data_IF_967487265554
#
_entry.id   IF_967487265554
#
_cell.length_a   1.000
_cell.length_b   1.000
_cell.length_c   1.000
_cell.angle_alpha   90.00
_cell.angle_beta   90.00
_cell.angle_gamma   90.00
#
_symmetry.space_group_name_H-M   'P 1'
#
loop_
_entity.id
_entity.type
_entity.pdbx_description
1 polymer ?
#
# COMPACT_ATOMS: atom_id res chain seq x y z
N UNK A 1 4.67 4.66 -25.43
CA UNK A 1 3.68 3.72 -25.83
C UNK A 1 2.65 4.09 -24.71
N UNK A 2 1.26 5.01 -25.31
CA UNK A 2 0.68 5.17 -24.27
C UNK A 2 -0.12 4.17 -23.68
N UNK A 3 -0.05 4.27 -22.53
CA UNK A 3 -1.07 2.97 -21.23
C UNK A 3 -2.35 2.75 -21.86
N UNK A 4 -3.17 1.90 -21.88
CA UNK A 4 -5.04 2.13 -21.86
C UNK A 4 -5.02 1.27 -20.67
N UNK A 5 -6.30 1.24 -20.63
CA UNK A 5 -7.18 0.80 -18.91
C UNK A 5 -7.00 -0.84 -19.10
N UNK A 6 -7.09 -1.16 -20.69
CA UNK A 6 -6.74 -2.84 -20.90
C UNK A 6 -5.58 -3.70 -20.50
N UNK A 7 -4.82 -2.66 -20.43
CA UNK A 7 -2.87 -2.61 -20.42
C UNK A 7 -3.12 -3.37 -18.82
N UNK A 8 -4.32 -3.38 -17.68
CA UNK A 8 -3.81 -3.25 -16.39
C UNK A 8 -4.84 -4.31 -16.24
N UNK A 9 -5.51 -5.31 -17.18
CA UNK A 9 -6.43 -6.03 -17.16
C UNK A 9 -5.86 -7.78 -18.18
N UNK A 10 -4.94 -8.35 -17.66
CA UNK A 10 -4.42 -9.45 -18.42
C UNK A 10 -5.19 -10.56 -17.78
N UNK A 11 -4.80 -11.94 -18.23
CA UNK A 11 -4.98 -13.44 -18.09
C UNK A 11 -4.66 -13.52 -16.50
N UNK A 12 -3.92 -13.00 -15.90
CA UNK A 12 -3.62 -13.32 -14.39
C UNK A 12 -3.81 -12.63 -13.39
N UNK A 13 -4.82 -11.93 -14.12
CA UNK A 13 -6.14 -11.20 -13.08
C UNK A 13 -7.41 -10.97 -13.73
N UNK A 14 -7.55 -11.83 -14.93
CA UNK A 14 -9.23 -12.46 -15.27
C UNK A 14 -9.94 -12.95 -13.81
N UNK A 15 -11.36 -12.46 -14.13
CA UNK A 15 -12.01 -13.37 -13.49
C UNK A 15 -13.05 -13.61 -14.30
N UNK A 16 -13.61 -15.03 -14.51
CA UNK A 16 -14.62 -15.51 -15.43
C UNK A 16 -15.94 -16.15 -14.63
N UNK A 17 -16.03 -17.11 -13.32
CA UNK A 17 -16.21 -17.57 -12.91
C UNK A 17 -18.06 -16.67 -11.67
N UNK A 18 -17.20 -15.23 -12.06
CA UNK A 18 -18.51 -14.52 -11.29
C UNK A 18 -19.89 -14.06 -12.01
N UNK A 19 -20.79 -13.91 -11.35
CA UNK A 19 -21.93 -13.71 -12.44
C UNK A 19 -23.06 -12.13 -11.34
N UNK A 20 -23.89 -11.84 -12.17
CA UNK A 20 -24.36 -11.04 -11.10
C UNK A 20 -24.74 -11.39 -9.89
N UNK A 21 -25.14 -12.52 -9.56
CA UNK A 21 -26.36 -13.02 -8.49
C UNK A 21 -24.81 -12.75 -7.39
N UNK A 22 -23.69 -13.21 -7.68
CA UNK A 22 -22.50 -13.03 -6.94
C UNK A 22 -22.75 -11.67 -6.52
N UNK A 23 -23.15 -10.68 -6.69
CA UNK A 23 -23.01 -8.99 -6.22
C UNK A 23 -24.28 -8.87 -5.10
N UNK A 24 -24.93 -9.41 -5.14
CA UNK A 24 -26.13 -9.89 -3.97
C UNK A 24 -25.54 -9.66 -2.72
N UNK A 25 -25.04 -10.17 -2.00
CA UNK A 25 -24.79 -10.11 -0.62
C UNK A 25 -23.59 -9.38 -0.52
N UNK A 26 -22.94 -8.20 -1.39
CA UNK A 26 -21.84 -7.41 -1.18
C UNK A 26 -22.33 -6.46 -0.14
N UNK A 27 -23.55 -5.96 0.24
CA UNK A 27 -23.91 -4.81 0.64
C UNK A 27 -23.15 -5.01 2.56
N UNK A 28 -23.03 -5.72 3.00
CA UNK A 28 -22.95 -6.20 4.58
C UNK A 28 -20.94 -5.93 4.22
N UNK A 29 -20.23 -6.05 3.00
CA UNK A 29 -19.31 -6.41 2.98
C UNK A 29 -18.88 -4.81 2.84
N UNK A 30 -19.29 -3.99 2.05
CA UNK A 30 -19.08 -2.60 2.10
C UNK A 30 -19.45 -1.90 2.97
N UNK A 31 -20.36 -1.88 3.21
CA UNK A 31 -20.85 -1.17 4.78
C UNK A 31 -20.11 -1.22 5.85
N UNK A 32 -19.59 -2.40 5.85
CA UNK A 32 -17.76 -2.80 6.41
C UNK A 32 -16.87 -1.61 6.21
N UNK A 33 -16.46 -2.01 4.87
CA UNK A 33 -15.45 -1.33 4.20
C UNK A 33 -15.35 -0.04 4.55
N UNK A 34 -17.18 0.82 4.40
CA UNK A 34 -17.23 1.99 4.61
C UNK A 34 -16.87 2.59 5.84
N UNK A 35 -17.14 1.70 7.30
CA UNK A 35 -17.39 1.85 8.27
C UNK A 35 -16.14 2.11 8.43
N UNK A 36 -15.04 0.86 8.13
CA UNK A 36 -13.72 1.02 8.42
C UNK A 36 -13.42 2.72 7.83
N UNK A 37 -13.49 2.81 6.69
CA UNK A 37 -12.59 4.25 6.10
C UNK A 37 -12.68 5.52 7.15
N UNK A 38 -13.92 5.59 7.60
CA UNK A 38 -14.18 6.70 8.72
C UNK A 38 -13.77 6.90 9.58
N UNK A 39 -12.90 5.38 9.79
CA UNK A 39 -12.02 5.43 10.93
C UNK A 39 -10.83 5.61 11.28
N UNK A 40 -10.01 5.34 9.67
CA UNK A 40 -8.48 5.69 8.87
C UNK A 40 -8.32 7.31 8.38
N UNK A 41 -6.89 7.55 8.58
CA UNK A 41 -6.34 8.81 7.93
C UNK A 41 -6.08 8.70 6.69
N UNK A 42 -6.38 7.41 5.67
CA UNK A 42 -5.76 6.18 4.59
C UNK A 42 -7.01 6.67 3.97
N UNK A 43 -6.67 6.78 2.79
CA UNK A 43 -7.59 6.45 2.12
C UNK A 43 -8.19 4.93 1.07
N UNK A 44 -9.53 4.55 1.50
CA UNK A 44 -9.22 3.34 1.02
C UNK A 44 -10.68 3.13 -0.18
N UNK A 45 -10.53 2.26 -1.15
CA UNK A 45 -11.17 1.83 -2.27
C UNK A 45 -11.28 0.53 -2.45
N UNK A 46 -12.38 -0.09 -3.03
CA UNK A 46 -12.48 -1.47 -3.75
C UNK A 46 -12.40 -1.47 -4.85
N UNK A 47 -11.45 -2.30 -5.85
CA UNK A 47 -11.21 -2.90 -7.24
C UNK A 47 -11.73 -3.77 -7.51
N UNK A 48 -12.84 -3.92 -8.95
CA UNK A 48 -13.61 -5.03 -8.85
C UNK A 48 -12.88 -5.09 -10.27
N UNK A 49 -12.36 -6.80 -10.24
CA UNK A 49 -11.37 -7.13 -11.67
C UNK A 49 -12.35 -7.82 -12.20
N UNK A 50 -13.63 -8.42 -11.96
CA UNK A 50 -14.90 -8.72 -13.29
C UNK A 50 -15.33 -7.46 -13.92
N UNK A 51 -16.24 -6.28 -13.20
CA UNK A 51 -16.37 -5.39 -14.10
C UNK A 51 -15.23 -4.39 -14.54
N UNK A 52 -13.89 -4.42 -13.99
CA UNK A 52 -12.60 -4.07 -14.55
C UNK A 52 -13.18 -2.52 -14.01
N UNK A 53 -13.62 -1.80 -12.92
CA UNK A 53 -13.44 -0.67 -12.09
C UNK A 53 -13.38 -0.49 -10.94
N UNK A 54 -14.19 0.59 -10.36
CA UNK A 54 -14.01 0.78 -8.77
C UNK A 54 -15.87 0.39 -8.20
N UNK A 55 -15.83 -0.54 -6.91
CA UNK A 55 -16.95 -0.90 -6.80
C UNK A 55 -17.32 -0.24 -5.28
N UNK A 56 -16.18 0.33 -4.89
CA UNK A 56 -16.51 1.68 -3.63
C UNK A 56 -15.01 2.27 -3.89
N UNK A 57 -15.07 4.04 -2.98
CA UNK A 57 -14.45 4.86 -3.09
C UNK A 57 -14.62 5.27 -1.84
N UNK A 58 -13.95 5.60 -0.78
CA UNK A 58 -13.83 6.39 0.41
C UNK A 58 -13.82 7.97 0.08
N UNK A 59 -14.85 8.68 0.94
CA UNK A 59 -14.32 10.12 0.94
C UNK A 59 -13.31 11.13 1.88
N UNK A 60 -12.02 10.14 1.23
CA UNK A 60 -10.68 11.02 1.56
C UNK A 60 -9.71 11.46 0.25
N UNK A 61 -9.82 12.71 0.69
CA UNK A 61 -8.99 13.84 -0.33
C UNK A 61 -7.88 13.34 -0.53
N UNK A 62 -7.33 12.43 -0.07
CA UNK A 62 -6.04 12.29 -0.34
C UNK A 62 -5.80 11.37 -2.02
N UNK A 63 -6.86 10.39 -2.04
CA UNK A 63 -6.42 9.51 -3.54
C UNK A 63 -7.35 10.51 -4.82
N UNK A 64 -8.89 11.08 -4.04
CA UNK A 64 -9.80 11.50 -4.67
C UNK A 64 -9.13 12.78 -5.56
N UNK A 65 -7.89 13.28 -5.89
CA UNK A 65 -7.23 14.36 -6.32
C UNK A 65 -8.22 15.66 -6.98
N UNK A 66 -9.34 16.10 -5.99
CA UNK A 66 -10.21 16.57 -6.23
C UNK A 66 -11.35 16.31 -6.91
N UNK A 67 -11.77 15.61 -7.05
CA UNK A 67 -13.29 14.77 -7.44
C UNK A 67 -13.86 14.62 -6.14
N UNK A 68 -14.89 14.26 -6.62
CA UNK A 68 -15.92 13.08 -5.57
C UNK A 68 -15.78 11.81 -5.81
N UNK A 69 -16.18 10.86 -4.43
CA UNK A 69 -16.30 9.47 -4.84
C UNK A 69 -17.04 8.87 -6.27
N UNK A 70 -18.38 9.76 -6.41
CA UNK A 70 -18.95 9.20 -7.38
C UNK A 70 -17.96 9.60 -8.79
N UNK A 71 -17.60 10.91 -9.25
CA UNK A 71 -16.88 11.22 -10.06
C UNK A 71 -15.81 9.60 -10.30
N UNK A 72 -15.32 9.54 -9.44
CA UNK A 72 -14.40 8.99 -9.16
C UNK A 72 -13.99 7.19 -9.81
N UNK A 73 -15.45 6.91 -9.06
CA UNK A 73 -16.61 4.99 -9.46
C UNK A 73 -16.62 5.21 -11.16
N UNK A 74 -17.07 7.06 -11.47
CA UNK A 74 -17.26 6.97 -12.92
C UNK A 74 -16.31 6.65 -14.20
N UNK A 75 -15.12 7.61 -13.52
CA UNK A 75 -14.06 7.32 -14.09
C UNK A 75 -13.41 5.93 -14.04
N UNK A 76 -13.87 5.51 -13.10
CA UNK A 76 -12.60 3.71 -13.07
C UNK A 76 -11.12 3.92 -13.26
N UNK A 77 -10.61 2.83 -14.04
CA UNK A 77 -9.33 2.94 -14.35
C UNK A 77 -9.14 4.11 -15.39
N UNK A 78 -9.77 4.94 -15.96
CA UNK A 78 -9.38 6.35 -16.40
C UNK A 78 -8.66 7.15 -15.30
N UNK A 79 -9.13 6.77 -14.58
CA UNK A 79 -8.48 7.92 -13.04
C UNK A 79 -6.22 8.04 -13.36
N UNK A 80 -6.20 6.68 -13.31
CA UNK A 80 -4.67 6.16 -13.52
C UNK A 80 -4.06 6.89 -14.51
N UNK A 81 -5.02 6.91 -15.84
CA UNK A 81 -4.01 7.34 -17.07
C UNK A 81 -4.47 8.78 -16.45
N UNK A 82 -5.44 9.16 -16.19
CA UNK A 82 -5.41 10.88 -16.09
C UNK A 82 -4.35 11.46 -14.92
N UNK A 83 -4.55 10.46 -13.93
CA UNK A 83 -3.92 11.85 -12.47
C UNK A 83 -2.81 11.01 -12.40
N UNK A 84 -1.94 10.02 -12.86
CA UNK A 84 -0.32 10.02 -12.48
C UNK A 84 0.57 10.22 -13.79
N UNK A 85 2.28 10.21 -12.87
CA UNK A 85 2.39 11.27 -14.61
C UNK A 85 2.83 10.29 -15.17
N UNK A 86 2.96 10.14 -16.72
CA UNK A 86 2.78 9.83 -17.69
C UNK A 86 3.84 8.36 -17.82
N UNK A 87 5.45 9.54 -17.08
CA UNK A 87 6.47 8.57 -17.26
C UNK A 87 6.46 7.36 -16.16
N UNK A 88 5.15 7.17 -15.44
CA UNK A 88 4.82 6.26 -14.44
C UNK A 88 3.99 5.00 -14.41
N UNK A 89 3.27 5.17 -15.84
CA UNK A 89 2.19 4.62 -16.37
C UNK A 89 2.55 2.84 -16.49
N UNK A 90 4.00 3.04 -17.51
CA UNK A 90 4.58 1.72 -18.00
C UNK A 90 5.14 0.85 -16.63
N UNK A 91 5.48 1.65 -15.59
CA UNK A 91 5.73 0.76 -14.10
C UNK A 91 4.51 0.31 -13.65
N UNK A 92 3.25 1.33 -13.37
CA UNK A 92 2.50 0.92 -12.73
C UNK A 92 1.53 -0.74 -13.53
N UNK A 93 1.77 -0.51 -15.12
CA UNK A 93 1.07 -2.05 -15.52
C UNK A 93 2.11 -2.90 -15.36
N UNK A 94 3.51 -2.78 -15.24
CA UNK A 94 4.33 -3.84 -15.20
C UNK A 94 4.38 -4.28 -13.57
N UNK A 95 4.04 -3.59 -12.70
CA UNK A 95 4.15 -4.00 -11.36
C UNK A 95 2.46 -4.73 -11.17
N UNK A 96 1.54 -4.32 -11.96
CA UNK A 96 0.04 -4.98 -11.74
C UNK A 96 0.66 -6.33 -12.97
N UNK A 97 1.04 -6.40 -13.67
CA UNK A 97 1.86 -8.06 -14.47
C UNK A 97 2.63 -8.93 -13.40
N UNK A 98 3.46 -8.27 -12.59
CA UNK A 98 4.73 -8.98 -11.63
C UNK A 98 3.56 -9.63 -10.82
N UNK A 99 2.97 -8.40 -10.06
CA UNK A 99 2.42 -8.18 -9.11
C UNK A 99 1.53 -9.93 -9.10
N UNK A 100 0.71 -9.96 -9.76
CA UNK A 100 -0.20 -11.26 -10.19
C UNK A 100 0.46 -11.90 -11.23
N UNK A 101 0.99 -12.03 -11.57
CA UNK A 101 1.85 -13.34 -11.78
C UNK A 101 3.06 -14.20 -10.62
N UNK A 102 3.18 -13.46 -9.59
CA UNK A 102 3.50 -13.65 -8.87
C UNK A 102 2.63 -14.06 -7.17
N UNK A 103 1.97 -13.84 -7.60
CA UNK A 103 0.39 -13.89 -6.58
C UNK A 103 -0.26 -15.02 -6.66
N UNK A 104 0.04 -15.72 -8.24
CA UNK A 104 -0.66 -16.87 -8.74
C UNK A 104 0.10 -18.11 -8.28
N UNK A 105 1.75 -17.99 -8.09
CA UNK A 105 2.06 -18.97 -7.46
C UNK A 105 2.37 -19.29 -6.34
N UNK A 106 1.81 -19.15 -5.66
CA UNK A 106 1.09 -18.99 -4.08
C UNK A 106 0.05 -20.29 -3.83
N UNK A 107 -0.11 -21.07 -3.00
CA UNK A 107 -1.22 -21.92 -3.11
C UNK A 107 -2.70 -20.86 -2.64
N UNK A 108 -3.83 -21.37 -2.91
CA UNK A 108 -4.87 -20.71 -2.27
C UNK A 108 -5.38 -20.20 -1.08
N UNK A 109 -4.61 -21.37 0.02
CA UNK A 109 -4.54 -21.11 1.46
C UNK A 109 -3.78 -19.46 1.77
N UNK A 110 -2.69 -18.97 0.89
CA UNK A 110 -1.73 -18.52 1.50
C UNK A 110 -2.11 -17.22 0.66
N UNK A 111 -2.84 -17.19 -0.68
CA UNK A 111 -3.67 -15.71 -1.54
C UNK A 111 -4.84 -14.91 -0.52
N UNK A 112 -5.12 -15.32 0.27
CA UNK A 112 -5.96 -14.40 0.77
C UNK A 112 -4.75 -13.65 1.76
N UNK A 113 -4.38 -13.78 2.25
CA UNK A 113 -3.49 -13.09 3.08
C UNK A 113 -2.34 -12.28 2.54
N UNK A 114 -2.05 -12.25 1.18
CA UNK A 114 -0.86 -11.37 0.19
C UNK A 114 -1.18 -9.81 0.58
N UNK A 115 -0.29 -9.16 -0.03
CA UNK A 115 -0.44 -7.92 0.42
C UNK A 115 0.31 -7.29 -1.03
N UNK A 116 0.58 -6.24 -1.82
CA UNK A 116 1.27 -5.86 -2.49
C UNK A 116 1.20 -4.40 -2.41
N UNK A 117 2.35 -3.44 -2.45
CA UNK A 117 2.71 -2.27 -1.61
C UNK A 117 3.27 -1.76 -2.73
N UNK A 118 2.86 -0.65 -3.45
CA UNK A 118 4.08 0.10 -4.28
C UNK A 118 4.00 1.53 -3.72
N UNK A 119 5.23 1.96 -4.45
CA UNK A 119 5.08 3.71 -4.69
C UNK A 119 4.70 4.63 -5.59
N UNK A 120 3.73 5.31 -6.11
CA UNK A 120 4.01 6.18 -7.15
C UNK A 120 3.23 7.85 -7.16
N UNK A 121 2.72 8.61 -7.96
CA UNK A 121 2.87 9.72 -7.66
C UNK A 121 1.25 10.18 -8.41
N UNK A 122 0.50 10.70 -7.38
CA UNK A 122 -0.68 11.45 -7.87
C UNK A 122 -0.59 12.74 -8.48
N UNK A 123 -1.76 13.38 -8.83
CA UNK A 123 -1.72 14.69 -9.77
C UNK A 123 -3.10 15.25 -9.67
N UNK A 124 -2.98 16.15 -8.84
CA UNK A 124 -3.99 17.24 -8.57
C UNK A 124 -3.97 18.38 -8.99
N UNK A 125 -4.29 18.54 -10.31
CA UNK A 125 -3.84 20.04 -11.10
C UNK A 125 -2.54 19.89 -11.28
N UNK A 126 -1.58 21.22 -10.72
CA UNK A 126 0.20 21.14 -10.84
C UNK A 126 0.41 20.41 -9.94
N UNK A 127 -0.22 19.93 -8.41
CA UNK A 127 0.60 19.33 -7.52
C UNK A 127 0.84 17.95 -7.60
N UNK A 128 1.93 17.28 -7.35
CA UNK A 128 2.28 15.90 -7.49
C UNK A 128 2.56 15.49 -5.99
N UNK A 129 2.09 14.38 -5.37
CA UNK A 129 2.13 13.69 -4.19
C UNK A 129 2.63 12.49 -4.78
N UNK A 130 3.60 11.85 -3.90
CA UNK A 130 4.02 10.70 -3.45
C UNK A 130 3.08 9.97 -2.71
N UNK A 131 2.63 8.21 -2.84
CA UNK A 131 1.45 8.07 -2.47
C UNK A 131 2.39 6.20 -2.04
N UNK A 132 2.26 5.82 -1.41
CA UNK A 132 2.23 4.28 -0.96
C UNK A 132 0.61 3.92 -1.09
N UNK A 133 0.63 2.82 -2.37
CA UNK A 133 -0.82 1.95 -2.51
C UNK A 133 -0.25 0.69 -2.11
N UNK A 134 -1.13 0.54 -1.30
CA UNK A 134 -1.33 -1.27 -1.10
C UNK A 134 -2.62 -2.19 -1.41
N UNK A 135 -2.56 -3.31 -2.23
CA UNK A 135 -3.54 -4.06 -2.50
C UNK A 135 -3.66 -5.43 -1.78
N UNK A 136 -4.94 -5.50 -1.07
CA UNK A 136 -4.71 -6.93 -0.71
C UNK A 136 -6.35 -7.56 -1.43
N UNK A 137 -6.52 -8.92 -1.53
CA UNK A 137 -7.67 -9.78 -2.00
C UNK A 137 -8.64 -9.56 -0.85
N UNK A 138 -9.87 -8.97 -1.22
CA UNK A 138 -11.18 -8.90 -0.66
C UNK A 138 -11.95 -10.13 -0.36
N UNK A 139 -11.98 -10.33 -1.37
CA UNK A 139 -12.86 -11.59 -2.28
C UNK A 139 -12.44 -12.11 -3.15
N UNK A 140 -12.55 -13.34 -3.06
CA UNK A 140 -11.80 -14.76 -4.16
C UNK A 140 -12.60 -15.88 -4.60
N UNK A 141 -12.57 -15.88 -5.94
CA UNK A 141 -12.92 -16.86 -6.87
C UNK A 141 -12.94 -18.03 -5.86
N UNK A 142 -13.81 -19.47 -6.42
CA UNK A 142 -13.24 -20.63 -5.65
C UNK A 142 -12.09 -21.58 -6.34
N UNK A 143 -11.68 -21.07 -7.83
CA UNK A 143 -10.86 -21.17 -8.01
C UNK A 143 -9.48 -20.14 -7.61
N UNK A 144 -9.98 -19.61 -7.29
CA UNK A 144 -8.54 -18.79 -6.34
C UNK A 144 -7.76 -16.90 -6.81
N UNK A 145 -8.77 -17.19 -8.33
CA UNK A 145 -9.08 -15.34 -8.90
C UNK A 145 -9.08 -14.35 -7.43
N UNK A 146 -8.94 -13.09 -7.56
CA UNK A 146 -9.18 -11.97 -7.29
C UNK A 146 -9.82 -11.29 -7.32
N UNK A 147 -11.35 -12.08 -7.01
CA UNK A 147 -12.65 -10.92 -7.56
C UNK A 147 -12.65 -9.19 -7.29
N UNK A 148 -12.27 -9.48 -5.85
CA UNK A 148 -12.72 -8.10 -5.29
C UNK A 148 -10.93 -7.70 -4.60
N UNK A 149 -10.51 -6.39 -5.01
CA UNK A 149 -8.92 -5.93 -4.47
C UNK A 149 -9.77 -5.17 -3.25
N UNK A 150 -9.34 -5.12 -2.22
CA UNK A 150 -9.19 -3.94 -0.86
C UNK A 150 -7.39 -3.07 -1.53
N UNK A 151 -8.06 -1.59 -1.71
CA UNK A 151 -6.46 -0.77 -1.79
C UNK A 151 -6.96 0.39 -0.67
N UNK A 152 -6.08 0.24 -0.57
CA UNK A 152 -5.28 1.13 1.32
C UNK A 152 -4.47 2.20 0.25
N UNK A 153 -4.45 3.75 0.38
CA UNK A 153 -3.75 4.66 -0.23
C UNK A 153 -3.34 5.60 1.31
N UNK A 154 -1.91 5.57 1.39
CA UNK A 154 -1.35 6.68 2.34
C UNK A 154 -0.54 7.50 1.80
N UNK A 155 0.34 8.80 2.47
CA UNK A 155 1.21 9.18 1.90
C UNK A 155 3.02 8.19 1.96
N UNK A 156 3.42 8.44 1.11
CA UNK A 156 4.60 7.16 1.07
C UNK A 156 5.51 7.64 1.98
N UNK A 157 6.22 6.83 2.97
CA UNK A 157 7.10 7.36 3.48
C UNK A 157 8.64 7.28 2.78
N UNK A 158 8.83 7.17 1.82
CA UNK A 158 10.00 7.23 0.50
C UNK A 158 9.78 8.72 0.10
N UNK A 159 11.24 9.00 -0.69
CA UNK A 159 11.19 10.15 -1.49
C UNK A 159 11.07 9.76 -2.92
N UNK A 160 10.86 8.87 -3.85
CA UNK A 160 10.93 8.13 -5.24
C UNK A 160 9.59 7.31 -4.95
N UNK A 161 9.08 7.16 -6.35
CA UNK A 161 8.38 6.15 -6.57
C UNK A 161 8.94 4.74 -7.39
N UNK A 162 8.57 3.75 -7.36
CA UNK A 162 9.20 2.47 -7.68
C UNK A 162 9.55 1.58 -6.85
N UNK A 163 9.07 1.89 -5.30
CA UNK A 163 9.77 0.63 -4.16
C UNK A 163 8.34 -0.13 -4.38
N UNK A 164 8.48 -1.37 -4.45
CA UNK A 164 7.47 -2.29 -4.72
C UNK A 164 7.85 -3.57 -4.04
N UNK A 165 7.16 -4.10 -2.87
CA UNK A 165 7.44 -5.11 -1.57
C UNK A 165 5.97 -5.69 -2.12
N UNK A 166 6.35 -6.89 -1.66
CA UNK A 166 5.32 -7.97 -1.91
C UNK A 166 5.23 -8.85 -0.43
N UNK A 167 4.10 -8.77 0.39
CA UNK A 167 3.81 -9.58 2.03
C UNK A 167 3.08 -10.43 1.88
N UNK A 168 3.45 -11.41 2.73
CA UNK A 168 2.08 -12.26 2.95
C UNK A 168 1.34 -11.52 4.69
N UNK A 169 0.71 -11.69 5.18
CA UNK A 169 0.09 -11.22 6.76
C UNK A 169 0.51 -12.55 7.45
N UNK A 170 1.26 -12.19 8.51
CA UNK A 170 1.74 -13.94 9.59
C UNK A 170 3.23 -14.28 9.02
N UNK A 171 3.66 -13.96 8.03
CA UNK A 171 4.98 -14.44 6.93
C UNK A 171 6.10 -13.31 7.45
N UNK A 172 7.02 -13.27 7.72
CA UNK A 172 8.37 -12.26 7.62
C UNK A 172 8.96 -12.20 6.83
N UNK A 173 8.74 -12.94 5.66
CA UNK A 173 9.19 -13.04 4.39
C UNK A 173 8.86 -11.93 3.31
N UNK A 174 9.78 -10.98 3.35
CA UNK A 174 9.55 -9.90 2.48
C UNK A 174 10.12 -10.03 0.68
N UNK A 175 9.45 -9.73 -0.26
CA UNK A 175 9.90 -9.65 -1.70
C UNK A 175 9.59 -8.57 -2.10
N UNK A 176 10.95 -7.80 -2.92
CA UNK A 176 11.33 -6.55 -3.28
C UNK A 176 10.88 -6.74 -4.97
N UNK A 177 10.30 -6.16 -5.80
CA UNK A 177 10.11 -6.21 -7.54
C UNK A 177 11.51 -5.21 -7.81
N UNK A 178 12.57 -6.05 -8.17
CA UNK A 178 13.47 -5.37 -8.90
C UNK A 178 13.48 -5.24 -10.78
N UNK A 179 13.24 -3.94 -11.03
CA UNK A 179 12.62 -3.39 -12.29
C UNK A 179 13.61 -3.52 -13.35
N UNK A 180 14.98 -3.54 -12.49
CA UNK A 180 16.26 -3.51 -13.28
C UNK A 180 15.98 -5.05 -14.15
N UNK A 181 15.82 -6.04 -13.12
CA UNK A 181 16.21 -7.37 -13.40
C UNK A 181 14.76 -8.49 -13.72
N UNK A 182 13.68 -7.43 -13.51
CA UNK A 182 12.06 -7.72 -13.83
C UNK A 182 11.88 -9.18 -13.18
N UNK A 183 12.40 -8.82 -11.90
CA UNK A 183 12.25 -10.07 -11.20
C UNK A 183 11.87 -9.60 -9.31
N UNK A 184 10.73 -11.14 -8.86
CA UNK A 184 10.95 -10.52 -6.77
C UNK A 184 12.31 -10.96 -6.68
N UNK A 185 12.92 -10.59 -5.64
CA UNK A 185 13.86 -11.01 -4.72
C UNK A 185 13.48 -10.65 -2.99
N UNK A 186 13.59 -11.85 -2.73
CA UNK A 186 13.63 -12.21 -1.27
C UNK A 186 14.28 -10.74 -0.74
N UNK A 187 14.28 -10.64 0.38
CA UNK A 187 14.88 -9.17 1.35
C UNK A 187 14.19 -9.30 2.55
N UNK A 188 15.56 -9.55 3.77
CA UNK A 188 15.41 -9.47 4.90
C UNK A 188 14.36 -8.59 5.27
N UNK A 189 13.48 -8.66 6.74
CA UNK A 189 12.82 -7.77 7.20
C UNK A 189 13.66 -7.08 7.90
N UNK A 190 12.89 -5.81 7.97
CA UNK A 190 14.02 -5.00 9.27
C UNK A 190 13.25 -5.20 10.54
N UNK A 191 14.56 -5.37 11.44
CA UNK A 191 13.80 -5.48 13.19
C UNK A 191 14.58 -4.71 13.75
N UNK A 192 13.46 -3.72 14.62
CA UNK A 192 13.89 -2.89 15.27
C UNK A 192 13.88 -3.65 16.98
N UNK A 193 15.16 -2.71 17.57
CA UNK A 193 15.15 -3.20 19.16
C UNK A 193 13.84 -3.06 20.25
N UNK A 194 13.56 -3.35 21.30
CA UNK A 194 12.64 -2.87 21.93
C UNK A 194 13.02 -1.69 22.43
N UNK A 195 14.59 -1.12 22.37
CA UNK A 195 15.36 0.25 22.58
C UNK A 195 14.66 1.21 21.52
N UNK A 196 14.90 0.67 19.88
CA UNK A 196 14.46 1.52 19.00
C UNK A 196 12.87 1.83 19.15
N UNK A 197 12.17 0.64 19.67
CA UNK A 197 10.68 0.75 19.18
C UNK A 197 10.58 1.87 20.33
N UNK A 198 10.87 1.75 21.63
CA UNK A 198 10.54 2.46 22.43
C UNK A 198 11.15 3.95 22.54
N UNK A 199 12.08 4.39 21.90
CA UNK A 199 12.53 6.03 20.84
C UNK A 199 11.39 6.46 20.12
N UNK A 200 10.99 5.23 18.89
CA UNK A 200 9.69 5.95 18.01
C UNK A 200 8.50 6.23 19.23
N UNK A 201 7.88 5.14 19.45
CA UNK A 201 6.45 5.30 20.77
C UNK A 201 6.73 6.87 20.93
N UNK A 202 8.22 6.83 22.06
CA UNK A 202 8.04 8.04 22.86
C UNK A 202 7.67 9.63 21.65
N UNK A 203 8.50 9.00 21.15
CA UNK A 203 8.70 10.21 20.31
C UNK A 203 7.56 10.90 19.11
N UNK A 204 6.59 9.65 19.06
CA UNK A 204 5.59 9.87 18.28
C UNK A 204 4.36 10.66 19.32
N UNK A 205 4.29 10.45 20.49
CA UNK A 205 3.85 11.20 21.88
C UNK A 205 4.58 12.39 22.31
N UNK A 206 5.51 12.65 21.32
CA UNK A 206 5.43 14.73 21.60
C UNK A 206 6.67 14.72 22.05
N UNK A 207 7.61 13.77 23.16
CA UNK A 207 9.13 13.92 23.63
C UNK A 207 9.77 14.19 23.65
N UNK A 208 10.58 15.17 23.99
CA UNK A 208 12.27 15.35 23.33
C UNK A 208 13.14 14.46 24.05
N UNK A 209 14.39 14.56 23.14
CA UNK A 209 15.66 13.59 23.39
C UNK A 209 15.69 13.93 24.94
N UNK A 210 15.70 14.53 25.87
CA UNK A 210 16.18 14.38 27.43
C UNK A 210 14.87 13.97 28.10
N UNK A 211 13.96 14.12 27.44
CA UNK A 211 12.64 13.75 28.21
C UNK A 211 12.31 11.90 27.91
N UNK A 212 12.94 11.45 26.64
CA UNK A 212 12.68 10.41 26.24
C UNK A 212 13.63 9.47 27.39
N UNK A 213 15.18 10.35 27.63
CA UNK A 213 16.23 9.39 28.27
C UNK A 213 15.80 9.60 29.83
N UNK A 214 14.90 10.23 30.10
CA UNK A 214 14.49 9.98 31.63
C UNK A 214 13.75 9.28 32.10
N UNK A 215 12.33 9.12 30.85
CA UNK A 215 11.12 7.82 30.53
C UNK A 215 12.24 6.74 30.46
N UNK A 216 13.16 6.61 29.77
CA UNK A 216 13.76 5.30 29.75
C UNK A 216 15.03 4.88 30.60
N UNK A 217 14.82 5.74 31.78
CA UNK A 217 16.14 5.75 32.63
C UNK A 217 17.42 5.65 31.81
N UNK A 218 17.91 6.13 30.59
CA UNK A 218 18.95 6.34 30.57
C UNK A 218 19.70 7.70 30.01
N UNK A 219 21.23 7.64 29.27
CA UNK A 219 21.86 8.63 29.32
C UNK A 219 20.89 9.49 28.25
N UNK A 220 21.50 10.55 27.85
CA UNK A 220 20.70 11.48 26.73
C UNK A 220 21.47 11.42 25.20
N UNK A 221 22.78 10.97 25.41
CA UNK A 221 24.14 10.17 24.53
C UNK A 221 23.40 8.00 23.74
N UNK A 222 22.94 7.58 25.64
CA UNK A 222 22.30 6.46 24.50
C UNK A 222 21.27 6.44 23.68
N UNK A 223 19.83 7.94 24.42
CA UNK A 223 18.86 8.06 23.25
C UNK A 223 19.99 8.20 21.65
N UNK A 224 20.73 9.30 21.45
CA UNK A 224 21.56 9.51 20.39
C UNK A 224 22.20 8.35 19.76
N UNK A 225 22.41 7.77 20.54
CA UNK A 225 23.29 6.30 20.05
C UNK A 225 21.60 4.85 19.48
N UNK A 226 20.39 5.21 19.80
CA UNK A 226 19.34 4.24 19.25
C UNK A 226 19.06 4.88 17.95
N UNK A 227 18.79 6.35 18.36
CA UNK A 227 18.37 6.97 17.10
C UNK A 227 19.21 6.75 15.49
N UNK A 228 20.48 7.05 15.83
CA UNK A 228 21.65 6.53 14.80
C UNK A 228 21.13 5.46 14.56
N UNK A 229 21.14 4.01 15.17
CA UNK A 229 21.12 2.81 14.14
C UNK A 229 19.32 2.87 13.91
N UNK A 230 18.82 3.43 14.39
CA UNK A 230 17.27 3.20 14.11
C UNK A 230 17.07 4.35 12.72
N UNK A 231 17.62 5.22 12.55
CA UNK A 231 18.04 5.76 11.27
C UNK A 231 18.55 4.92 10.72
N UNK A 232 19.59 4.90 10.39
CA UNK A 232 20.68 3.82 9.35
C UNK A 232 19.84 2.44 9.17
N UNK A 233 19.55 1.50 9.82
CA UNK A 233 18.46 0.49 9.32
C UNK A 233 17.31 1.08 8.94
N UNK A 234 16.57 2.11 8.96
CA UNK A 234 15.48 2.63 8.21
C UNK A 234 15.78 3.18 6.81
N UNK A 235 17.10 3.74 6.86
CA UNK A 235 17.46 4.52 5.64
C UNK A 235 16.93 5.76 5.65
N UNK A 236 16.63 6.55 6.86
CA UNK A 236 15.85 7.49 7.04
C UNK A 236 16.80 8.62 7.58
N UNK A 237 16.46 9.98 7.52
CA UNK A 237 17.26 11.30 8.16
C UNK A 237 17.23 11.64 9.43
N UNK A 238 15.82 11.56 10.06
CA UNK A 238 15.02 12.19 10.98
C UNK A 238 13.72 11.45 11.33
N UNK A 239 13.69 11.91 12.54
CA UNK A 239 12.62 10.98 13.17
C UNK A 239 11.02 11.03 12.94
N UNK A 240 10.96 12.35 12.06
CA UNK A 240 9.30 12.38 11.64
C UNK A 240 9.33 11.29 10.38
N UNK A 241 10.58 11.03 9.45
CA UNK A 241 10.64 9.78 8.53
C UNK A 241 10.99 8.69 9.16
N UNK A 242 11.55 8.72 10.00
CA UNK A 242 10.95 7.25 11.15
C UNK A 242 10.05 6.76 11.26
N UNK A 243 9.06 7.14 12.00
CA UNK A 243 8.07 7.69 12.63
C UNK A 243 7.21 7.19 11.40
N UNK A 244 7.03 8.33 9.96
CA UNK A 244 6.39 7.85 8.49
C UNK A 244 6.83 6.53 8.18
N UNK A 245 7.99 5.58 8.32
CA UNK A 245 8.70 4.35 7.49
C UNK A 245 7.78 3.50 8.86
N UNK A 246 7.91 3.51 9.78
CA UNK A 246 7.77 2.41 10.85
C UNK A 246 6.06 2.32 10.99
N UNK A 247 5.32 3.35 10.76
CA UNK A 247 3.66 3.35 10.78
C UNK A 247 3.85 2.60 9.37
N UNK A 248 4.15 3.20 8.28
CA UNK A 248 3.80 2.28 7.11
C UNK A 248 4.19 0.94 6.53
N UNK A 249 5.04 0.81 7.67
CA UNK A 249 5.90 -0.77 7.49
C UNK A 249 5.35 -2.11 8.42
N UNK A 250 4.84 -1.66 9.76
CA UNK A 250 4.44 -1.55 10.36
C UNK A 250 5.00 -2.60 11.27
N UNK A 251 6.47 -1.84 12.06
CA UNK A 251 7.38 -1.86 12.42
C UNK A 251 6.97 -1.41 14.13
N UNK A 252 6.13 -0.60 14.39
CA UNK A 252 5.29 -0.40 15.75
C UNK A 252 4.28 -1.32 16.37
#
# INVERSE_FOLDING_TARGET
MDIRVEDFFIEANSVDSVTEENYRDLDVLLRGVDSFSRSTYQSVYVIDYFKKGFLYVSDNPLFLCGYTPEELLEMGYLFYISNVPKEEHSMLAEINKSGFNFFNKFPLSQRRKCIISYDFHILNGKHSTLINHKITPLVMTEDGRTWLGLCVVSLSPHTSAGHIEFRMSGDDRIWEYSRLSHKWKEKEKIELTSEEKDVLVLSAQGFNRDEIADHMCKSVDTIKFYRRNLFDKLGVKNITEALSYATSYGLL
#
